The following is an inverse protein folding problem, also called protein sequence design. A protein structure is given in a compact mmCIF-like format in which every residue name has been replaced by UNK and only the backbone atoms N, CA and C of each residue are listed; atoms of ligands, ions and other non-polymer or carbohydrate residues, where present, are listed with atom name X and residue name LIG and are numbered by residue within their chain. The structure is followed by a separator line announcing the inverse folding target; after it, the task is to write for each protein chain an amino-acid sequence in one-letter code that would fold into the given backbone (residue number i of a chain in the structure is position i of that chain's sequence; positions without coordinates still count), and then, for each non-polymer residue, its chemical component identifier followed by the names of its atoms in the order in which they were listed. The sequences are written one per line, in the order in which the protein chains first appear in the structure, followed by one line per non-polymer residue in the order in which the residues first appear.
data_IF_476115682619
#
_entry.id   IF_476115682619
#
_cell.length_a   1.000
_cell.length_b   1.000
_cell.length_c   1.000
_cell.angle_alpha   90.00
_cell.angle_beta   90.00
_cell.angle_gamma   90.00
#
_symmetry.space_group_name_H-M   'P 1'
#
loop_
_entity.id
_entity.type
_entity.pdbx_description
1 polymer ?
#
# COMPACT_ATOMS: atom_id res chain seq x y z
N UNK A 1 -1.29 -12.68 11.94
CA UNK A 1 -0.94 -12.30 11.55
C UNK A 1 -1.81 -12.56 9.77
N UNK A 2 -1.97 -11.56 9.19
CA UNK A 2 -2.61 -11.12 8.16
C UNK A 2 -2.72 -12.90 7.33
N UNK A 3 -3.13 -13.59 6.53
CA UNK A 3 -3.12 -14.49 5.64
C UNK A 3 -3.88 -14.44 4.44
N UNK A 4 -3.03 -14.86 3.19
CA UNK A 4 -3.71 -14.36 1.65
C UNK A 4 -3.47 -12.48 1.62
N UNK A 5 -4.70 -12.14 1.46
CA UNK A 5 -4.59 -10.70 0.67
C UNK A 5 -5.01 -9.96 1.46
N UNK A 6 -4.36 -8.71 1.50
CA UNK A 6 -4.37 -7.91 2.62
C UNK A 6 -3.73 -6.21 1.85
N UNK A 7 -4.76 -5.64 1.95
CA UNK A 7 -4.59 -4.41 1.28
C UNK A 7 -3.77 -3.44 2.54
N UNK A 8 -2.80 -2.70 2.19
CA UNK A 8 -1.91 -1.89 2.23
C UNK A 8 -2.33 -0.25 2.32
N UNK A 9 -2.69 0.45 3.27
CA UNK A 9 -3.08 1.51 3.18
C UNK A 9 -2.13 2.36 3.91
N UNK A 10 -2.14 3.75 3.16
CA UNK A 10 -1.41 4.90 3.97
C UNK A 10 -1.99 6.35 3.70
N UNK A 11 -2.36 6.88 4.69
CA UNK A 11 -2.61 8.50 4.27
C UNK A 11 -2.42 9.03 2.97
N UNK A 12 -2.55 9.62 1.82
CA UNK A 12 -1.93 10.34 0.98
C UNK A 12 -2.58 11.76 0.88
N UNK A 13 -2.89 12.53 1.72
CA UNK A 13 -3.66 13.47 1.95
C UNK A 13 -4.96 13.99 0.81
N UNK A 14 -5.53 14.80 0.99
CA UNK A 14 -6.64 15.53 -0.04
C UNK A 14 -7.81 14.34 0.83
N UNK A 15 -7.99 13.63 1.54
CA UNK A 15 -9.10 12.77 1.75
C UNK A 15 -8.90 11.41 0.94
N UNK A 16 -7.54 11.18 0.49
CA UNK A 16 -7.03 10.21 -0.62
C UNK A 16 -6.39 9.32 -0.13
N UNK A 17 -6.50 8.02 -0.38
CA UNK A 17 -5.44 6.70 0.41
C UNK A 17 -4.36 6.19 -0.40
N UNK A 18 -3.30 5.65 -0.60
CA UNK A 18 -2.29 4.89 -1.15
C UNK A 18 -2.33 3.81 -0.58
N UNK A 19 -3.35 2.99 -1.18
CA UNK A 19 -3.40 1.29 -1.37
C UNK A 19 -2.34 0.60 -2.15
N UNK A 20 -2.23 -0.78 -1.41
CA UNK A 20 -1.43 -1.60 -2.18
C UNK A 20 -2.05 -2.68 -1.67
N UNK A 21 -2.08 -3.49 -3.03
CA UNK A 21 -3.05 -5.05 -3.15
C UNK A 21 -1.95 -5.98 -2.89
N UNK A 22 -1.63 -6.74 -1.79
CA UNK A 22 -0.29 -7.50 -1.76
C UNK A 22 -1.27 -8.71 -1.66
N UNK A 23 -0.84 -9.96 -1.66
CA UNK A 23 -0.87 -11.45 -1.39
C UNK A 23 0.63 -11.86 -0.96
N UNK A 24 -0.15 -12.51 0.78
CA UNK A 24 1.23 -13.32 1.41
C UNK A 24 0.96 -14.74 1.29
N UNK A 25 2.30 -14.91 0.72
CA UNK A 25 2.83 -16.83 1.09
C UNK A 25 3.46 -17.04 1.92
N UNK A 26 3.08 -17.74 3.11
CA UNK A 26 3.40 -17.88 3.94
C UNK A 26 4.84 -18.98 4.07
N UNK A 27 4.61 -19.62 3.23
CA UNK A 27 5.31 -20.81 3.51
C UNK A 27 6.50 -20.99 2.53
N UNK A 28 6.89 -19.63 1.56
CA UNK A 28 7.43 -19.14 0.87
C UNK A 28 8.41 -17.91 1.50
N UNK A 29 7.86 -17.50 2.31
CA UNK A 29 7.82 -16.20 2.81
C UNK A 29 8.05 -14.53 1.97
N UNK A 30 6.99 -14.58 0.73
CA UNK A 30 6.69 -14.59 0.13
C UNK A 30 5.62 -13.01 0.04
N UNK A 31 5.60 -12.19 -0.51
CA UNK A 31 4.65 -11.33 -0.66
C UNK A 31 4.52 -10.81 -2.19
N UNK A 32 3.63 -11.10 -3.18
CA UNK A 32 3.04 -10.76 -4.29
C UNK A 32 2.75 -9.53 -4.21
N UNK A 33 3.17 -8.51 -5.13
CA UNK A 33 2.17 -7.24 -5.31
C UNK A 33 1.21 -7.36 -6.57
N UNK A 34 -0.08 -7.07 -6.01
CA UNK A 34 -1.06 -7.15 -7.44
C UNK A 34 -1.57 -5.21 -8.05
N UNK A 35 -0.99 -4.91 -7.03
CA UNK A 35 -1.67 -3.29 -7.24
C UNK A 35 -1.60 -2.46 -6.38
N UNK A 36 -1.01 -1.25 -6.80
CA UNK A 36 -0.33 0.15 -6.28
C UNK A 36 -1.09 1.20 -6.38
N UNK A 37 -1.91 1.61 -5.79
CA UNK A 37 -2.77 2.92 -6.65
C UNK A 37 -3.47 3.71 -5.47
N UNK A 38 -3.80 5.10 -6.07
CA UNK A 38 -4.08 6.22 -5.34
C UNK A 38 -6.00 6.02 -5.12
N UNK A 39 -6.49 6.27 -4.60
CA UNK A 39 -7.97 5.66 -4.37
C UNK A 39 -8.40 6.83 -3.67
N UNK A 40 -9.82 7.34 -3.78
CA UNK A 40 -10.39 7.94 -2.91
C UNK A 40 -10.68 7.51 -1.75
N UNK A 41 -10.98 7.54 -0.64
CA UNK A 41 -11.75 6.98 0.50
C UNK A 41 -12.56 6.10 0.07
N UNK A 42 -13.74 6.22 -0.63
CA UNK A 42 -14.55 5.79 -1.00
C UNK A 42 -14.50 4.69 -1.51
N UNK A 43 -13.55 4.73 -2.76
CA UNK A 43 -13.29 3.77 -3.32
C UNK A 43 -12.53 3.00 -3.09
N UNK A 44 -11.38 3.44 -1.70
CA UNK A 44 -10.76 2.18 -1.28
C UNK A 44 -11.81 1.74 -0.08
N UNK A 45 -12.79 2.62 0.62
CA UNK A 45 -13.68 1.37 1.19
C UNK A 45 -14.39 0.66 0.05
N UNK A 46 -14.57 0.71 -0.47
CA UNK A 46 -15.00 -0.23 -1.86
C UNK A 46 -14.42 -1.55 -1.82
N UNK A 47 -13.28 -1.39 -2.34
CA UNK A 47 -12.44 -2.22 -2.30
C UNK A 47 -11.75 -2.66 -1.40
N UNK A 48 -12.27 -2.37 0.00
CA UNK A 48 -11.67 -3.22 0.78
C UNK A 48 -12.80 -4.31 1.72
N UNK A 49 -13.75 -3.96 1.04
CA UNK A 49 -14.89 -4.64 1.81
C UNK A 49 -14.26 -6.73 1.78
N UNK A 50 -14.81 -7.05 2.74
CA UNK A 50 -14.33 -8.51 3.08
C UNK A 50 -13.10 -8.63 3.32
N UNK A 51 -12.16 -7.70 3.13
CA UNK A 51 -10.80 -7.80 3.57
C UNK A 51 -9.73 -7.51 4.26
N UNK A 52 -8.49 -7.65 4.79
CA UNK A 52 -8.11 -7.60 5.81
C UNK A 52 -7.06 -6.08 5.40
N UNK A 53 -7.06 -4.57 6.19
CA UNK A 53 -6.40 -3.72 5.92
C UNK A 53 -5.57 -3.45 6.97
N UNK A 54 -4.30 -3.29 6.50
CA UNK A 54 -3.17 -2.84 7.47
C UNK A 54 -2.37 -1.31 7.66
N UNK A 55 -2.35 -0.52 8.44
CA UNK A 55 -1.29 0.60 8.18
C UNK A 55 -1.17 0.65 9.69
N UNK A 56 0.60 1.74 9.47
CA UNK A 56 1.03 1.91 10.49
C UNK A 56 0.47 3.21 10.96
N UNK A 57 -0.51 3.83 10.59
CA UNK A 57 -1.13 4.95 10.98
C UNK A 57 -2.46 5.20 11.81
N UNK A 58 -2.43 5.01 12.79
CA UNK A 58 -3.60 4.83 13.94
C UNK A 58 -4.71 5.84 13.37
N UNK A 59 -4.63 6.78 13.01
CA UNK A 59 -5.62 7.85 13.03
C UNK A 59 -6.24 7.12 11.80
N UNK A 60 -5.74 6.92 10.86
CA UNK A 60 -6.65 6.01 9.36
C UNK A 60 -7.17 4.88 10.09
N UNK A 61 -6.13 3.93 10.78
CA UNK A 61 -6.61 2.77 11.24
C UNK A 61 -8.41 2.61 11.94
N UNK A 62 -8.68 4.35 12.89
CA UNK A 62 -9.65 4.32 13.96
C UNK A 62 -10.56 4.96 12.44
N UNK A 63 -10.47 5.48 11.61
CA UNK A 63 -11.54 5.94 10.55
C UNK A 63 -11.81 5.19 9.74
N UNK A 64 -10.86 3.96 8.71
CA UNK A 64 -11.76 3.17 8.57
C UNK A 64 -12.04 1.86 9.51
N UNK A 65 -12.00 1.69 10.81
CA UNK A 65 -12.59 0.52 11.47
C UNK A 65 -13.92 1.47 12.13
N UNK A 66 -14.45 2.91 12.25
CA UNK A 66 -15.73 3.95 12.59
C UNK A 66 -17.00 3.62 11.25
N UNK A 67 -16.17 3.40 10.00
CA UNK A 67 -16.91 2.95 8.86
C UNK A 67 -17.08 1.69 8.17
N UNK A 68 -16.09 1.19 8.72
CA UNK A 68 -15.25 -0.42 7.87
C UNK A 68 -16.10 -1.57 8.27
N UNK A 69 -16.60 -1.32 9.83
CA UNK A 69 -17.31 -2.55 10.18
C UNK A 69 -18.18 -3.44 10.59
N UNK A 70 -19.10 -2.67 9.44
CA UNK A 70 -20.43 -3.17 8.86
C UNK A 70 -20.04 -3.35 7.46
N UNK A 71 -19.11 -2.97 6.66
CA UNK A 71 -18.92 -3.59 5.70
C UNK A 71 -17.91 -4.90 5.76
N UNK A 72 -17.32 -5.55 6.75
CA UNK A 72 -16.55 -6.47 6.68
C UNK A 72 -15.25 -6.47 6.97
N UNK A 73 -14.25 -5.17 6.87
CA UNK A 73 -13.56 -4.83 6.41
C UNK A 73 -12.60 -4.69 8.20
N UNK A 74 -11.59 -5.56 8.01
CA UNK A 74 -10.70 -5.95 9.18
C UNK A 74 -9.64 -4.86 9.13
N UNK A 75 -9.31 -4.05 9.88
CA UNK A 75 -8.39 -3.22 10.46
C UNK A 75 -7.02 -3.76 11.63
N UNK A 76 -5.73 -4.01 11.02
CA UNK A 76 -4.66 -3.90 12.07
C UNK A 76 -3.86 -2.65 11.87
N UNK A 77 -3.48 -2.50 12.65
CA UNK A 77 -2.45 -1.91 13.09
C UNK A 77 -1.29 -2.13 13.27
N UNK A 78 -0.14 -1.58 12.29
CA UNK A 78 1.26 -2.89 12.36
C UNK A 78 2.32 -1.45 12.93
N UNK A 79 3.33 -1.60 13.35
CA UNK A 79 4.62 -0.57 13.82
C UNK A 79 4.77 -0.14 11.94
N UNK A 80 5.13 1.06 12.26
CA UNK A 80 5.76 1.87 11.16
C UNK A 80 7.34 0.80 10.72
N UNK A 81 7.34 0.56 9.32
CA UNK A 81 8.80 0.23 8.86
C UNK A 81 9.91 0.86 9.04
N UNK A 82 10.91 0.78 9.60
CA UNK A 82 12.05 0.95 9.95
C UNK A 82 13.03 0.79 8.48
N UNK A 83 13.87 1.31 9.05
CA UNK A 83 15.42 1.46 8.13
C UNK A 83 16.09 -0.49 8.08
N UNK A 84 15.88 -0.72 9.02
CA UNK A 84 16.15 -2.28 9.03
C UNK A 84 15.32 -3.47 8.24
N UNK A 85 13.85 -2.99 8.42
CA UNK A 85 13.23 -4.06 7.08
C UNK A 85 13.30 -3.75 6.22
N UNK A 86 13.50 -2.32 5.95
CA UNK A 86 13.39 -2.02 4.19
C UNK A 86 15.15 -2.98 3.88
N UNK A 87 16.25 -2.92 4.60
CA UNK A 87 17.12 -3.24 4.64
C UNK A 87 17.37 -4.78 4.27
N UNK A 88 16.73 -5.19 5.19
CA UNK A 88 16.29 -7.36 4.58
C UNK A 88 15.47 -6.91 3.55
N UNK A 89 14.36 -6.44 3.12
CA UNK A 89 13.84 -6.56 1.74
C UNK A 89 14.91 -6.51 0.83
N UNK A 90 15.76 -5.12 0.97
CA UNK A 90 16.13 -5.13 -0.11
C UNK A 90 17.06 -6.38 -0.22
N UNK A 91 18.10 -6.79 0.80
CA UNK A 91 18.90 -7.78 0.64
C UNK A 91 18.57 -8.82 -0.03
N UNK A 92 16.99 -9.89 0.51
CA UNK A 92 16.27 -10.72 -0.03
C UNK A 92 15.84 -10.31 -1.67
N UNK A 93 15.84 -9.26 -2.33
CA UNK A 93 15.71 -8.88 -3.36
C UNK A 93 16.90 -9.34 -4.54
N UNK A 94 18.14 -8.52 -3.71
CA UNK A 94 19.55 -8.51 -4.16
C UNK A 94 19.63 -10.12 -4.29
N UNK A 95 19.36 -11.24 -2.80
CA UNK A 95 19.70 -12.95 -3.49
C UNK A 95 19.08 -13.05 -4.64
N UNK A 96 18.05 -12.71 -4.81
CA UNK A 96 16.86 -13.15 -5.86
C UNK A 96 17.65 -12.70 -6.86
N UNK A 97 18.19 -11.62 -7.30
CA UNK A 97 18.80 -11.12 -8.74
C UNK A 97 17.88 -9.99 -9.31
N UNK A 98 16.95 -9.51 -8.14
CA UNK A 98 15.89 -8.90 -8.40
C UNK A 98 15.98 -7.41 -7.96
N UNK A 99 17.13 -6.76 -9.06
CA UNK A 99 17.97 -5.96 -8.99
C UNK A 99 17.76 -4.87 -10.62
N UNK A 100 18.09 -3.73 -9.86
CA UNK A 100 17.86 -2.71 -10.76
C UNK A 100 19.53 -1.95 -11.35
N UNK A 101 19.94 -1.12 -12.25
CA UNK A 101 21.12 -0.31 -12.54
C UNK A 101 20.65 1.02 -12.28
N UNK A 102 21.37 1.54 -11.37
CA UNK A 102 21.52 3.08 -10.94
C UNK A 102 21.09 3.99 -11.63
N UNK A 103 21.29 3.89 -13.17
CA UNK A 103 20.78 4.38 -14.06
C UNK A 103 18.98 4.51 -13.99
N UNK A 104 18.51 3.10 -14.23
CA UNK A 104 17.36 2.57 -13.83
C UNK A 104 16.50 2.98 -13.07
N UNK A 105 16.82 2.97 -11.72
CA UNK A 105 16.15 3.52 -10.15
C UNK A 105 15.64 4.68 -10.30
N UNK A 106 14.10 4.39 -10.40
CA UNK A 106 13.34 5.60 -9.98
C UNK A 106 12.25 5.72 -8.81
N UNK A 107 11.74 6.19 -8.28
CA UNK A 107 10.95 6.92 -6.88
C UNK A 107 9.63 5.97 -7.55
N UNK A 108 8.92 5.65 -6.81
CA UNK A 108 7.64 5.07 -7.68
C UNK A 108 6.30 6.29 -7.02
N UNK A 109 6.18 7.06 -7.89
CA UNK A 109 5.36 8.43 -8.01
C UNK A 109 4.33 7.67 -7.87
N UNK A 110 3.34 7.18 -7.32
CA UNK A 110 1.52 7.06 -7.54
C UNK A 110 1.25 8.02 -7.60
N UNK A 111 1.20 8.91 -7.05
CA UNK A 111 0.50 10.32 -7.09
C UNK A 111 1.36 11.10 -8.32
N UNK A 112 0.82 11.81 -9.32
CA UNK A 112 1.57 12.71 -9.95
C UNK A 112 2.23 13.56 -9.40
N UNK A 113 2.76 14.58 -9.84
CA UNK A 113 2.70 16.14 -9.17
C UNK A 113 1.94 16.96 -9.91
N UNK A 114 1.55 18.06 -9.28
CA UNK A 114 0.87 18.92 -10.05
C UNK A 114 1.26 19.44 -11.10
N UNK A 115 2.41 19.69 -11.13
CA UNK A 115 2.98 19.92 -12.55
C UNK A 115 2.57 19.29 -13.51
N UNK A 116 2.56 17.68 -13.23
CA UNK A 116 2.26 16.76 -14.72
C UNK A 116 0.70 16.77 -14.44
N UNK A 117 0.19 16.86 -13.62
CA UNK A 117 -1.57 16.96 -13.81
C UNK A 117 -2.43 18.17 -14.49
N UNK A 118 -1.22 19.45 -13.60
CA UNK A 118 -2.08 20.84 -15.27
C UNK A 118 -1.30 20.62 -16.34
N UNK A 119 -0.19 20.14 -16.54
CA UNK A 119 0.63 20.16 -17.98
C UNK A 119 -0.41 19.35 -19.10
N UNK A 120 -1.05 18.62 -18.67
CA UNK A 120 -2.10 17.66 -19.34
C UNK A 120 -2.85 18.55 -20.53
N UNK A 121 -2.82 17.76 -21.84
CA UNK A 121 -3.73 19.06 -22.44
C UNK A 121 -4.93 18.56 -22.20
N UNK A 122 -6.14 19.06 -21.84
CA UNK A 122 -7.45 19.14 -21.48
C UNK A 122 -8.25 18.43 -23.14
N UNK A 123 -8.75 17.71 -23.13
CA UNK A 123 -9.03 16.50 -23.72
C UNK A 123 -10.40 16.50 -24.35
#
# INVERSE_FOLDING_TARGET
AARGRVLAALDAGRGDVYAGDYELEPHVRRCRMHSERLLSREEFLADARGKAVVTPEAVLAETIRAVGTAAGIRVELIDCPNSGTIARLGWEHLQRGQTVRPEELEANYIRHSDAEIFSKPAV
#
